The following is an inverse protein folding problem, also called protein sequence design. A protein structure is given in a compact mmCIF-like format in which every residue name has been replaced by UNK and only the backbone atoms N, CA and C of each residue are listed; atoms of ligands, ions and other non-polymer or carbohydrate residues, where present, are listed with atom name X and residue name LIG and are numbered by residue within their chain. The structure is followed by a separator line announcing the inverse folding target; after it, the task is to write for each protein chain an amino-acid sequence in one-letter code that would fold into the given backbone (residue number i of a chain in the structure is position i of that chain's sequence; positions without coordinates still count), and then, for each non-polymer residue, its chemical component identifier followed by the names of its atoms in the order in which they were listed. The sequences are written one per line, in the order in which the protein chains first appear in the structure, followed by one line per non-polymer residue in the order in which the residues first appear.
data_IF_624354809489
#
_entry.id   IF_624354809489
#
_cell.length_a   1.000
_cell.length_b   1.000
_cell.length_c   1.000
_cell.angle_alpha   90.00
_cell.angle_beta   90.00
_cell.angle_gamma   90.00
#
_symmetry.space_group_name_H-M   'P 1'
#
loop_
_entity.id
_entity.type
_entity.pdbx_description
1 polymer ?
#
# COMPACT_ATOMS: atom_id res chain seq x y z
N UNK A 1 -7.09 10.20 48.58
CA UNK A 1 -7.89 10.20 47.31
C UNK A 1 -8.86 9.42 47.55
N UNK A 2 -10.39 9.77 46.94
CA UNK A 2 -11.58 9.63 47.14
C UNK A 2 -11.33 7.76 46.07
N UNK A 3 -11.93 6.94 46.64
CA UNK A 3 -11.98 5.61 45.69
C UNK A 3 -13.08 5.97 44.62
N UNK A 4 -13.77 6.69 44.75
CA UNK A 4 -15.51 6.81 44.06
C UNK A 4 -15.12 7.09 43.08
N UNK A 5 -13.94 8.28 42.77
CA UNK A 5 -13.29 8.66 41.46
C UNK A 5 -13.12 7.63 40.30
N UNK A 6 -11.86 6.50 40.89
CA UNK A 6 -11.48 5.48 40.66
C UNK A 6 -12.71 4.60 40.14
N UNK A 7 -13.60 4.93 40.73
CA UNK A 7 -14.43 3.78 41.10
C UNK A 7 -15.66 4.41 39.47
N UNK A 8 -16.15 5.52 39.31
CA UNK A 8 -16.85 6.33 38.66
C UNK A 8 -16.12 6.04 37.17
N UNK A 9 -14.74 6.13 37.24
CA UNK A 9 -14.03 5.98 35.77
C UNK A 9 -14.10 4.82 35.23
N UNK A 10 -13.86 2.95 36.29
CA UNK A 10 -14.04 1.99 35.83
C UNK A 10 -15.53 1.20 35.50
N UNK A 11 -16.15 2.27 35.61
CA UNK A 11 -17.68 2.24 35.43
C UNK A 11 -17.48 2.40 34.08
N UNK A 12 -17.18 3.52 33.55
CA UNK A 12 -17.48 4.14 32.23
C UNK A 12 -16.34 3.65 31.52
N UNK A 13 -15.62 2.96 31.61
CA UNK A 13 -14.25 1.92 30.95
C UNK A 13 -14.91 0.15 30.58
N UNK A 14 -15.98 -0.13 31.78
CA UNK A 14 -15.75 -1.35 31.45
C UNK A 14 -16.51 -1.96 30.20
N UNK A 15 -17.01 -1.23 29.35
CA UNK A 15 -17.24 -1.63 27.98
C UNK A 15 -16.68 -0.97 26.89
N UNK A 16 -15.22 -0.54 27.30
CA UNK A 16 -14.56 0.23 26.34
C UNK A 16 -13.91 -1.03 25.12
N UNK A 17 -14.22 -2.13 24.86
CA UNK A 17 -13.68 -3.31 24.30
C UNK A 17 -14.76 -3.57 23.05
N UNK A 18 -16.23 -3.21 23.89
CA UNK A 18 -17.41 -2.96 22.64
C UNK A 18 -16.94 -1.68 21.24
N UNK A 19 -16.04 -0.40 21.64
CA UNK A 19 -15.85 0.16 21.19
C UNK A 19 -14.56 -0.03 20.24
N UNK A 20 -13.55 -0.05 21.40
CA UNK A 20 -11.93 -0.46 20.86
C UNK A 20 -11.68 -1.60 19.75
N UNK A 21 -12.55 -2.44 19.97
CA UNK A 21 -12.55 -3.28 18.88
C UNK A 21 -12.75 -3.58 17.39
N UNK A 22 -13.99 -3.15 17.55
CA UNK A 22 -14.83 -2.62 16.12
C UNK A 22 -14.07 -0.73 15.67
N UNK A 23 -13.53 0.32 16.58
CA UNK A 23 -13.14 0.33 15.92
C UNK A 23 -11.66 0.17 15.51
N UNK A 24 -10.58 -0.38 15.74
CA UNK A 24 -9.42 -1.02 15.60
C UNK A 24 -9.68 -1.62 14.01
N UNK A 25 -11.10 -2.61 14.37
CA UNK A 25 -10.95 -3.62 12.84
C UNK A 25 -11.43 -2.82 11.89
N UNK A 26 -12.83 -1.42 11.66
CA UNK A 26 -12.65 -1.03 10.76
C UNK A 26 -11.39 -0.13 10.37
N UNK A 27 -10.51 0.45 11.38
CA UNK A 27 -9.44 1.17 10.18
C UNK A 27 -8.68 -0.30 9.37
N UNK A 28 -8.56 -1.65 10.24
CA UNK A 28 -7.71 -2.29 8.92
C UNK A 28 -8.45 -2.64 8.14
N UNK A 29 -10.04 -2.37 8.45
CA UNK A 29 -10.45 -2.90 6.77
C UNK A 29 -10.79 -1.63 5.78
N UNK A 30 -10.64 -0.43 6.37
CA UNK A 30 -10.32 0.47 5.65
C UNK A 30 -8.64 0.48 5.02
N UNK A 31 -7.75 0.31 5.28
CA UNK A 31 -6.52 -0.53 5.45
C UNK A 31 -6.61 -1.04 3.89
N UNK A 32 -7.67 -2.26 3.90
CA UNK A 32 -7.74 -3.42 3.18
C UNK A 32 -7.89 -2.94 2.07
N UNK A 33 -9.01 -1.93 2.00
CA UNK A 33 -10.21 -1.13 0.88
C UNK A 33 -8.58 -0.51 0.12
N UNK A 34 -8.32 0.37 0.57
CA UNK A 34 -7.04 1.12 0.58
C UNK A 34 -5.81 0.57 -0.53
N UNK A 35 -5.16 -0.82 -0.07
CA UNK A 35 -4.97 -1.62 -0.96
C UNK A 35 -5.40 -2.13 -2.49
N UNK A 36 -6.75 -2.69 -2.26
CA UNK A 36 -7.38 -3.19 -3.22
C UNK A 36 -7.55 -2.28 -4.02
N UNK A 37 -8.07 -0.73 -3.81
CA UNK A 37 -7.89 0.10 -5.29
C UNK A 37 -6.57 0.60 -5.17
N UNK A 38 -4.99 0.37 -4.94
CA UNK A 38 -4.17 0.75 -5.71
C UNK A 38 -4.23 0.01 -7.38
N UNK A 39 -4.62 -1.50 -7.62
CA UNK A 39 -4.58 -1.63 -9.07
C UNK A 39 -5.64 -1.08 -10.04
N UNK A 40 -6.77 -0.59 -8.98
CA UNK A 40 -8.11 0.33 -9.70
C UNK A 40 -7.22 1.75 -10.41
N UNK A 41 -6.80 2.12 -9.47
CA UNK A 41 -5.95 3.68 -9.39
C UNK A 41 -4.89 3.74 -10.55
N UNK A 42 -4.17 2.51 -10.44
CA UNK A 42 -3.67 2.55 -11.46
C UNK A 42 -3.96 1.71 -13.15
N UNK A 43 -5.22 1.22 -13.20
CA UNK A 43 -5.42 0.76 -14.47
C UNK A 43 -6.13 2.33 -14.67
N UNK A 44 -6.31 3.10 -13.78
CA UNK A 44 -7.11 4.00 -14.44
C UNK A 44 -6.21 4.93 -14.68
N UNK A 45 -4.93 5.10 -14.09
CA UNK A 45 -3.99 6.21 -14.78
C UNK A 45 -3.16 6.05 -16.49
N UNK A 46 -3.15 4.60 -15.86
CA UNK A 46 -2.35 3.95 -17.40
C UNK A 46 -3.67 4.61 -18.44
N UNK A 47 -4.82 4.50 -18.52
CA UNK A 47 -5.91 4.55 -19.44
C UNK A 47 -6.02 6.14 -19.49
N UNK A 48 -5.64 6.92 -18.69
CA UNK A 48 -5.11 8.29 -18.67
C UNK A 48 -3.99 8.51 -19.85
N UNK A 49 -3.23 7.79 -18.95
CA UNK A 49 -2.17 8.15 -20.31
C UNK A 49 -1.25 7.37 -21.34
N UNK A 50 -3.19 6.90 -22.18
CA UNK A 50 -3.02 6.46 -23.31
C UNK A 50 -3.83 7.02 -23.89
N UNK A 51 -4.27 8.01 -23.30
CA UNK A 51 -5.54 9.44 -23.85
C UNK A 51 -4.27 10.51 -23.97
N UNK A 52 -3.39 10.88 -23.48
CA UNK A 52 -2.48 11.74 -23.44
C UNK A 52 -1.82 11.33 -25.01
N UNK A 53 -1.62 10.00 -24.94
CA UNK A 53 -0.71 9.54 -25.53
C UNK A 53 -1.41 9.45 -27.07
N UNK A 54 -2.41 9.55 -27.47
CA UNK A 54 -3.07 9.58 -28.66
C UNK A 54 -3.26 11.59 -29.19
N UNK A 55 -3.72 12.02 -28.18
CA UNK A 55 -3.68 13.32 -28.07
C UNK A 55 -2.24 14.15 -28.74
N UNK A 56 -1.32 13.55 -28.13
CA UNK A 56 -0.15 14.13 -28.72
C UNK A 56 0.61 13.45 -29.88
N UNK A 57 -0.13 12.45 -30.61
CA UNK A 57 0.15 11.83 -31.86
C UNK A 57 -1.18 12.51 -32.82
N UNK A 58 -2.09 12.86 -32.46
CA UNK A 58 -3.04 13.87 -32.96
C UNK A 58 -2.67 15.14 -33.10
N UNK A 59 -2.44 15.77 -31.77
CA UNK A 59 -1.27 16.75 -32.13
C UNK A 59 -0.15 17.25 -33.56
N UNK A 60 0.32 16.15 -33.49
CA UNK A 60 1.59 15.32 -33.93
C UNK A 60 1.42 15.48 -35.55
N UNK A 61 0.75 14.88 -36.04
CA UNK A 61 -0.56 14.48 -37.16
C UNK A 61 -1.29 15.67 -37.68
N UNK A 62 -1.49 16.33 -36.97
CA UNK A 62 -2.21 18.10 -37.09
C UNK A 62 -0.73 19.26 -37.87
N UNK A 63 0.79 19.19 -37.28
CA UNK A 63 1.47 19.43 -36.90
C UNK A 63 2.41 19.97 -38.25
N UNK A 64 2.20 18.74 -38.85
CA UNK A 64 3.05 18.37 -40.40
C UNK A 64 2.17 19.32 -41.68
N UNK A 65 2.46 20.35 -41.76
CA UNK A 65 2.01 21.65 -43.03
C UNK A 65 2.33 21.19 -44.08
N UNK A 66 3.33 20.56 -44.67
CA UNK A 66 4.37 20.89 -45.50
C UNK A 66 4.29 19.36 -46.66
N UNK A 67 4.02 18.57 -45.66
CA UNK A 67 3.56 17.12 -46.03
C UNK A 67 2.09 17.12 -46.49
N UNK A 68 1.41 18.23 -45.79
CA UNK A 68 -0.42 17.84 -45.63
C UNK A 68 -0.47 18.07 -47.15
N UNK A 69 0.12 18.82 -47.53
CA UNK A 69 -0.16 19.11 -49.30
C UNK A 69 0.53 18.11 -50.40
N UNK A 70 1.35 17.36 -50.15
CA UNK A 70 1.91 16.21 -50.89
C UNK A 70 1.47 14.78 -50.63
N UNK A 71 0.80 14.75 -49.18
CA UNK A 71 0.28 13.60 -48.98
C UNK A 71 -1.43 13.29 -48.96
N UNK A 72 -2.23 14.42 -49.49
CA UNK A 72 -3.61 14.72 -49.94
C UNK A 72 -3.66 13.52 -51.40
N UNK A 73 -2.60 13.50 -51.59
CA UNK A 73 -2.77 12.81 -53.05
C UNK A 73 -2.52 11.15 -52.88
N UNK A 74 -1.91 10.90 -51.02
CA UNK A 74 -2.00 9.69 -50.32
C UNK A 74 -2.72 9.21 -49.32
N UNK A 75 -3.76 8.22 -49.55
CA UNK A 75 -5.27 7.65 -48.49
C UNK A 75 -4.16 7.56 -47.21
N UNK A 76 -2.96 7.33 -46.83
CA UNK A 76 -2.40 7.13 -45.71
C UNK A 76 -2.61 8.15 -44.69
N UNK A 77 -2.24 9.52 -44.37
CA UNK A 77 -2.56 10.25 -43.46
C UNK A 77 -3.72 10.47 -42.86
N UNK A 78 -4.98 10.20 -43.71
CA UNK A 78 -6.00 10.60 -43.68
C UNK A 78 -6.67 8.89 -42.49
N UNK A 79 -6.11 7.85 -43.03
CA UNK A 79 -6.36 7.10 -42.25
C UNK A 79 -5.76 6.48 -40.69
N UNK A 80 -4.34 7.33 -40.88
CA UNK A 80 -3.73 7.37 -39.72
C UNK A 80 -4.58 8.63 -38.70
N UNK A 81 -4.82 9.75 -39.09
CA UNK A 81 -5.66 10.62 -38.57
C UNK A 81 -7.20 9.60 -37.65
N UNK A 82 -7.54 9.11 -38.83
CA UNK A 82 -9.28 8.45 -38.73
C UNK A 82 -8.13 6.92 -37.35
N UNK A 83 -7.36 6.39 -37.83
CA UNK A 83 -7.05 5.69 -36.61
C UNK A 83 -6.73 5.95 -35.16
N UNK A 84 -6.20 7.76 -35.30
CA UNK A 84 -5.71 8.48 -33.37
C UNK A 84 -7.40 8.52 -33.16
N UNK A 85 -8.06 9.12 -34.04
CA UNK A 85 -9.52 10.23 -33.46
C UNK A 85 -10.15 8.71 -32.84
N UNK A 86 -10.31 7.17 -33.62
CA UNK A 86 -10.94 6.13 -33.09
C UNK A 86 -10.36 5.51 -31.86
N UNK A 87 -8.67 5.64 -31.63
CA UNK A 87 -8.17 5.49 -30.59
C UNK A 87 -8.25 6.17 -29.41
N UNK A 88 -8.47 7.52 -29.83
CA UNK A 88 -9.15 8.71 -28.57
C UNK A 88 -10.67 8.19 -28.08
N UNK A 89 -11.30 7.79 -29.02
CA UNK A 89 -12.23 7.39 -28.80
C UNK A 89 -12.65 6.55 -27.81
N UNK A 90 -12.36 5.40 -28.20
CA UNK A 90 -11.53 3.78 -27.39
C UNK A 90 -11.31 4.26 -25.99
N UNK A 91 -10.53 5.06 -26.18
CA UNK A 91 -9.62 5.82 -24.73
C UNK A 91 -10.05 6.23 -24.07
N UNK A 92 -11.04 7.39 -23.84
CA UNK A 92 -12.04 8.07 -23.62
C UNK A 92 -13.48 6.89 -22.96
N UNK A 93 -13.41 6.40 -24.11
CA UNK A 93 -14.86 5.08 -23.00
C UNK A 93 -14.08 4.43 -21.71
N UNK A 94 -13.21 3.86 -22.30
CA UNK A 94 -12.43 3.52 -21.10
C UNK A 94 -12.49 3.84 -19.91
N UNK A 95 -11.91 5.34 -19.94
CA UNK A 95 -11.44 6.28 -19.16
C UNK A 95 -12.54 5.84 -17.98
N UNK A 96 -13.92 6.19 -18.43
CA UNK A 96 -15.32 6.48 -17.77
C UNK A 96 -15.52 5.62 -17.43
N UNK A 97 -15.19 4.33 -17.98
CA UNK A 97 -15.21 2.74 -17.01
C UNK A 97 -14.84 2.79 -15.89
N UNK A 98 -13.47 3.03 -15.59
CA UNK A 98 -12.23 3.09 -15.05
C UNK A 98 -12.28 4.31 -13.78
N UNK A 99 -13.11 5.31 -14.32
CA UNK A 99 -13.50 6.24 -13.14
C UNK A 99 -14.54 5.71 -12.01
N UNK A 100 -15.44 5.12 -12.90
CA UNK A 100 -16.69 4.54 -12.01
C UNK A 100 -15.94 3.79 -11.13
N UNK A 101 -15.25 2.61 -11.49
CA UNK A 101 -14.48 1.80 -10.96
C UNK A 101 -13.69 2.28 -9.46
N UNK A 102 -12.54 3.51 -9.53
CA UNK A 102 -12.68 3.94 -8.72
C UNK A 102 -13.31 4.60 -7.78
N UNK A 103 -14.95 5.09 -8.20
CA UNK A 103 -15.73 5.87 -7.77
C UNK A 103 -16.19 4.99 -6.53
N UNK A 104 -16.42 3.93 -6.98
CA UNK A 104 -16.97 2.05 -6.55
C UNK A 104 -15.94 2.22 -5.36
N UNK A 105 -14.93 2.04 -5.49
CA UNK A 105 -14.06 1.89 -4.56
C UNK A 105 -13.80 2.49 -3.33
N UNK A 106 -13.35 4.16 -3.94
CA UNK A 106 -14.02 5.20 -2.60
C UNK A 106 -15.03 5.28 -1.72
N UNK A 107 -16.63 4.74 -2.78
CA UNK A 107 -17.77 5.10 -2.33
C UNK A 107 -17.58 3.45 -0.21
N UNK A 108 -16.98 2.69 -0.87
CA UNK A 108 -17.19 1.56 -0.06
C UNK A 108 -16.06 1.29 1.26
N UNK A 109 -14.75 2.78 1.28
CA UNK A 109 -13.57 3.33 1.64
C UNK A 109 -14.49 4.36 2.51
N UNK A 110 -15.30 5.00 1.96
CA UNK A 110 -16.05 6.17 3.11
C UNK A 110 -17.02 5.75 3.48
N UNK A 111 -18.16 4.65 3.42
CA UNK A 111 -18.92 3.59 4.14
C UNK A 111 -18.12 3.29 5.45
N UNK A 112 -17.03 2.80 5.08
CA UNK A 112 -16.19 2.75 6.11
C UNK A 112 -16.01 3.72 6.98
N UNK A 113 -15.16 4.28 6.69
CA UNK A 113 -14.93 5.79 7.70
C UNK A 113 -15.98 6.38 8.38
N UNK A 114 -16.73 6.63 7.78
CA UNK A 114 -18.66 7.05 8.56
C UNK A 114 -18.38 6.60 9.79
N UNK A 115 -18.72 5.03 9.68
CA UNK A 115 -19.00 3.88 10.66
C UNK A 115 -18.31 4.04 11.51
N UNK A 116 -16.35 4.54 10.92
CA UNK A 116 -15.85 4.35 12.23
C UNK A 116 -15.49 6.06 12.54
N UNK A 117 -15.90 6.78 12.22
CA UNK A 117 -15.98 7.94 12.69
C UNK A 117 -16.58 8.54 14.14
N UNK A 118 -18.11 7.51 14.32
CA UNK A 118 -18.55 7.05 15.69
C UNK A 118 -17.86 6.71 17.00
N UNK A 119 -17.27 5.41 16.37
CA UNK A 119 -16.37 4.55 17.17
C UNK A 119 -15.13 5.51 17.60
N UNK A 120 -14.26 6.39 16.19
CA UNK A 120 -13.33 6.91 17.01
C UNK A 120 -13.28 8.19 17.87
N UNK A 121 -14.64 8.61 18.40
CA UNK A 121 -14.90 9.50 19.09
C UNK A 121 -14.97 9.19 20.52
N UNK A 122 -16.02 8.03 20.42
CA UNK A 122 -16.27 7.39 21.65
C UNK A 122 -14.54 6.95 22.32
N UNK A 123 -13.87 6.31 21.58
CA UNK A 123 -12.52 5.28 21.49
C UNK A 123 -11.26 6.36 22.50
N UNK A 124 -11.55 7.52 21.57
CA UNK A 124 -10.67 8.89 21.96
C UNK A 124 -11.35 9.02 23.63
N UNK A 125 -12.44 9.01 23.84
CA UNK A 125 -12.82 10.07 25.31
C UNK A 125 -12.70 8.90 26.37
N UNK A 126 -13.06 7.19 25.97
CA UNK A 126 -12.89 6.02 26.70
C UNK A 126 -11.14 5.53 27.05
N UNK A 127 -10.59 6.03 26.12
CA UNK A 127 -9.33 5.65 26.18
C UNK A 127 -8.54 6.85 26.95
N UNK A 128 -9.31 8.15 26.98
CA UNK A 128 -9.08 8.63 28.39
C UNK A 128 -9.03 8.86 29.49
N UNK A 129 -10.07 8.24 30.32
CA UNK A 129 -10.76 7.34 30.94
C UNK A 129 -10.13 6.86 31.50
N UNK A 130 -8.97 5.86 30.33
CA UNK A 130 -8.38 4.69 30.91
C UNK A 130 -7.07 4.97 31.61
N UNK A 131 -6.41 6.15 30.93
CA UNK A 131 -5.33 7.25 31.00
C UNK A 131 -5.13 7.54 32.48
N UNK A 132 -6.33 8.19 32.47
CA UNK A 132 -6.90 8.89 34.27
C UNK A 132 -7.10 7.71 35.17
N UNK A 133 -7.41 6.84 34.70
CA UNK A 133 -7.33 5.83 35.78
C UNK A 133 -5.69 5.23 35.97
N UNK A 134 -5.13 4.81 35.57
CA UNK A 134 -3.89 4.41 35.51
C UNK A 134 -2.98 5.30 36.05
N UNK A 135 -2.99 7.01 36.13
CA UNK A 135 -2.11 8.07 36.51
C UNK A 135 -3.27 8.13 38.40
N UNK A 136 -4.33 8.10 38.49
CA UNK A 136 -4.72 8.32 39.49
C UNK A 136 -4.83 6.53 40.30
N UNK A 137 -4.02 5.36 39.92
CA UNK A 137 -3.93 4.36 41.00
C UNK A 137 -2.18 4.61 41.01
N UNK A 138 -1.58 5.13 40.16
CA UNK A 138 0.14 5.41 40.15
C UNK A 138 0.33 6.13 41.91
N UNK A 139 -1.01 7.30 41.30
CA UNK A 139 -0.60 7.94 42.44
C UNK A 139 -1.09 7.21 44.27
N UNK A 140 -2.04 6.30 44.16
CA UNK A 140 -2.86 5.76 45.45
C UNK A 140 -2.30 4.84 46.27
N UNK A 141 -1.14 3.87 44.85
CA UNK A 141 -0.67 2.35 45.02
C UNK A 141 0.80 2.73 45.88
N UNK A 142 0.98 2.74 46.98
CA UNK A 142 2.54 2.49 47.48
C UNK A 142 2.94 1.18 47.93
N UNK A 143 4.10 0.64 46.69
CA UNK A 143 4.66 -0.49 47.31
C UNK A 143 4.47 -1.84 46.09
N UNK A 144 5.33 -2.90 46.10
CA UNK A 144 5.65 -3.43 45.27
C UNK A 144 4.35 -4.84 45.71
N UNK A 145 3.63 -4.95 44.51
CA UNK A 145 2.86 -6.52 44.63
C UNK A 145 3.22 -7.30 43.63
N UNK A 146 3.45 -8.80 43.74
CA UNK A 146 3.77 -9.70 42.76
C UNK A 146 2.89 -9.85 41.26
N UNK A 147 1.67 -9.72 41.83
CA UNK A 147 0.19 -9.93 40.59
C UNK A 147 0.61 -8.78 40.12
N UNK A 148 0.65 -7.62 40.45
CA UNK A 148 0.81 -6.86 39.78
C UNK A 148 2.08 -6.12 39.11
N UNK A 149 3.03 -6.88 38.93
CA UNK A 149 4.57 -7.15 38.46
C UNK A 149 4.48 -7.32 37.12
N UNK A 150 3.58 -9.02 37.51
CA UNK A 150 3.84 -10.22 36.48
C UNK A 150 2.40 -9.57 35.27
N UNK A 151 1.29 -8.96 35.85
CA UNK A 151 0.68 -8.06 34.74
C UNK A 151 1.47 -6.91 33.88
N UNK A 152 2.12 -5.74 34.69
CA UNK A 152 3.30 -5.27 34.33
C UNK A 152 4.37 -5.88 32.77
N UNK A 153 5.08 -6.78 33.50
CA UNK A 153 5.33 -7.23 32.35
C UNK A 153 5.27 -8.06 31.36
N UNK A 154 3.70 -8.69 31.36
CA UNK A 154 3.19 -8.22 30.18
C UNK A 154 2.63 -7.87 29.51
N UNK A 155 2.09 -6.48 30.08
CA UNK A 155 2.01 -5.13 29.15
C UNK A 155 3.07 -4.57 28.45
N UNK A 156 4.34 -4.72 28.95
CA UNK A 156 5.67 -4.41 28.24
C UNK A 156 6.10 -5.32 27.27
N UNK A 157 6.14 -6.64 27.01
CA UNK A 157 6.35 -7.69 26.42
C UNK A 157 5.29 -7.49 25.75
N UNK A 158 4.21 -7.27 25.26
CA UNK A 158 3.00 -6.90 24.27
C UNK A 158 3.05 -5.64 23.63
N UNK A 159 3.76 -4.38 24.16
CA UNK A 159 4.17 -3.09 23.68
C UNK A 159 5.25 -3.35 22.97
N UNK A 160 6.29 -4.49 23.43
CA UNK A 160 7.47 -4.75 22.47
C UNK A 160 6.84 -5.24 21.28
N UNK A 161 6.34 -6.30 21.75
CA UNK A 161 5.65 -7.13 19.80
C UNK A 161 4.93 -6.45 19.09
N UNK A 162 4.39 -5.21 19.63
CA UNK A 162 3.44 -4.39 18.68
C UNK A 162 4.88 -3.64 17.88
N UNK A 163 5.60 -3.30 19.09
CA UNK A 163 6.88 -2.37 18.14
C UNK A 163 7.48 -2.81 16.92
N UNK A 164 7.94 -4.16 16.99
CA UNK A 164 8.32 -4.91 16.39
C UNK A 164 7.43 -5.09 15.17
N UNK A 165 6.33 -5.56 15.05
CA UNK A 165 5.11 -5.52 14.07
C UNK A 165 5.05 -4.43 13.17
N UNK A 166 4.91 -3.23 13.84
CA UNK A 166 4.84 -1.75 13.18
C UNK A 166 6.17 -1.67 12.65
N UNK A 167 7.61 -2.18 12.86
CA UNK A 167 8.71 -2.35 12.08
C UNK A 167 8.73 -2.49 11.22
N UNK A 168 8.26 -4.18 11.06
CA UNK A 168 7.81 -5.13 9.83
C UNK A 168 7.27 -4.36 8.81
N UNK A 169 5.99 -3.62 9.42
CA UNK A 169 4.95 -2.87 8.54
C UNK A 169 5.62 -1.84 7.56
N UNK A 170 6.46 -1.62 8.07
CA UNK A 170 7.07 -0.41 7.93
C UNK A 170 8.06 -0.27 7.28
N UNK A 171 8.68 -1.04 7.33
CA UNK A 171 9.91 -1.82 6.14
C UNK A 171 9.48 -2.64 4.89
N UNK A 172 8.22 -3.10 4.94
CA UNK A 172 7.22 -3.81 4.19
C UNK A 172 7.16 -2.32 2.92
N UNK A 173 6.29 -1.33 3.71
CA UNK A 173 6.11 -0.27 2.67
C UNK A 173 7.69 0.51 1.68
N UNK A 174 8.34 0.56 2.79
CA UNK A 174 9.67 0.82 2.19
C UNK A 174 9.87 0.02 1.17
N UNK A 175 10.24 -1.30 1.24
CA UNK A 175 10.96 -2.54 -0.23
C UNK A 175 9.44 -2.25 -0.87
N UNK A 176 8.31 -1.83 -0.46
CA UNK A 176 7.19 -1.85 -2.05
C UNK A 176 7.00 -0.42 -2.60
N UNK A 177 8.08 0.34 -2.05
CA UNK A 177 8.78 1.77 -2.73
C UNK A 177 9.69 1.67 -3.48
N UNK A 178 10.47 0.71 -2.95
CA UNK A 178 11.80 0.71 -3.73
C UNK A 178 11.28 -0.39 -5.10
N UNK A 179 10.51 -1.02 -4.99
CA UNK A 179 10.16 -1.93 -6.25
C UNK A 179 9.40 -1.47 -7.19
N UNK A 180 9.00 -0.52 -6.84
CA UNK A 180 7.87 0.32 -7.63
C UNK A 180 8.78 1.69 -8.47
N UNK A 181 10.09 2.37 -7.69
CA UNK A 181 10.97 2.80 -8.04
C UNK A 181 11.89 1.66 -8.98
N UNK A 182 12.16 0.68 -8.82
CA UNK A 182 12.59 -0.10 -9.75
C UNK A 182 12.08 -0.70 -11.02
N UNK A 183 10.68 -0.75 -10.90
CA UNK A 183 9.62 -0.94 -12.26
C UNK A 183 9.63 0.70 -12.99
N UNK A 184 9.39 1.78 -12.44
CA UNK A 184 10.04 3.31 -13.24
C UNK A 184 11.36 2.92 -13.94
N UNK A 185 12.10 2.66 -13.12
CA UNK A 185 13.62 2.37 -14.04
C UNK A 185 13.86 1.96 -15.73
N UNK A 186 12.98 0.55 -15.23
CA UNK A 186 13.10 -0.42 -16.07
C UNK A 186 11.95 0.14 -17.28
N UNK A 187 10.95 0.39 -17.05
CA UNK A 187 10.09 1.39 -18.03
C UNK A 187 10.71 2.34 -18.64
N UNK A 188 11.99 3.34 -17.90
CA UNK A 188 12.23 3.97 -19.13
C UNK A 188 13.25 3.63 -19.88
N UNK A 189 14.25 2.11 -19.15
CA UNK A 189 15.00 1.62 -20.42
C UNK A 189 14.14 0.87 -21.23
N UNK A 190 13.14 0.60 -20.71
CA UNK A 190 12.47 0.03 -22.01
C UNK A 190 11.96 0.58 -23.40
N UNK A 191 11.82 2.19 -22.81
CA UNK A 191 11.53 3.41 -23.83
C UNK A 191 12.20 3.90 -24.46
N UNK A 192 13.59 4.20 -23.77
CA UNK A 192 15.13 4.54 -24.43
C UNK A 192 15.48 3.35 -25.69
N UNK A 193 15.22 2.00 -24.94
CA UNK A 193 15.73 0.91 -26.51
C UNK A 193 14.97 1.00 -27.48
N UNK A 194 13.43 1.37 -27.19
CA UNK A 194 12.52 1.51 -28.48
C UNK A 194 13.11 3.31 -29.23
N UNK A 195 13.28 3.74 -28.61
CA UNK A 195 13.92 5.14 -29.34
C UNK A 195 15.19 4.91 -30.29
N UNK A 196 16.12 4.15 -29.87
CA UNK A 196 17.30 4.24 -30.07
C UNK A 196 17.48 2.61 -30.24
N UNK A 197 18.07 2.42 -31.60
CA UNK A 197 18.11 0.96 -31.88
C UNK A 197 20.15 0.94 -31.59
N UNK A 198 20.51 2.01 -31.59
CA UNK A 198 21.75 1.92 -31.19
C UNK A 198 22.72 1.77 -30.03
N UNK A 199 21.84 1.62 -28.73
CA UNK A 199 21.97 1.05 -28.03
C UNK A 199 22.04 -0.37 -27.68
N UNK A 200 21.70 -1.20 -28.38
CA UNK A 200 20.55 -2.83 -28.80
C UNK A 200 22.22 -3.38 -29.56
N UNK A 201 22.43 -2.48 -30.67
CA UNK A 201 23.66 -3.22 -31.20
C UNK A 201 25.07 -2.83 -30.74
N UNK A 202 25.12 -1.91 -29.82
CA UNK A 202 26.49 -1.66 -28.89
C UNK A 202 26.28 -2.48 -28.05
N UNK A 203 25.52 -3.31 -27.96
CA UNK A 203 26.18 -4.37 -26.95
C UNK A 203 26.07 -5.77 -27.28
N UNK A 204 27.55 -6.53 -27.00
CA UNK A 204 28.33 -7.46 -27.53
C UNK A 204 27.68 -8.57 -27.17
N UNK A 205 27.41 -9.59 -28.02
CA UNK A 205 26.81 -10.74 -27.67
C UNK A 205 26.89 -11.57 -26.08
N UNK A 206 25.76 -11.60 -25.75
CA UNK A 206 25.83 -12.22 -24.14
C UNK A 206 25.57 -11.05 -23.27
N UNK A 207 25.60 -9.85 -23.66
CA UNK A 207 25.08 -8.94 -22.36
C UNK A 207 23.83 -8.44 -22.19
N UNK A 208 23.43 -8.62 -21.24
CA UNK A 208 22.28 -8.01 -20.53
C UNK A 208 22.42 -6.78 -20.04
N UNK A 209 21.09 -5.89 -20.59
CA UNK A 209 21.25 -4.23 -20.22
C UNK A 209 19.89 -4.42 -19.04
N UNK A 210 20.67 -3.98 -18.04
CA UNK A 210 19.35 -3.96 -16.62
C UNK A 210 20.44 -2.73 -16.24
N UNK A 211 19.21 -1.52 -15.62
CA UNK A 211 19.25 -0.37 -15.67
C UNK A 211 19.92 -0.50 -13.88
N UNK A 212 20.68 0.29 -14.03
CA UNK A 212 21.82 0.22 -12.18
C UNK A 212 20.86 0.71 -11.30
N UNK A 213 19.63 1.86 -11.68
CA UNK A 213 18.78 1.94 -10.70
C UNK A 213 18.18 1.45 -10.28
N UNK A 214 17.87 0.41 -11.25
CA UNK A 214 17.19 -0.64 -10.88
C UNK A 214 17.63 -1.78 -10.08
N UNK A 215 18.47 -1.95 -10.34
CA UNK A 215 19.44 -3.23 -9.63
C UNK A 215 19.77 -2.53 -8.26
N UNK A 216 20.21 -1.08 -7.95
CA UNK A 216 20.46 -0.59 -6.37
C UNK A 216 19.29 -0.52 -5.32
N UNK A 217 17.84 -0.40 -6.37
CA UNK A 217 16.31 -0.26 -5.72
C UNK A 217 16.63 -1.71 -5.08
N UNK A 218 16.86 -2.77 -6.22
CA UNK A 218 16.26 -4.30 -5.96
C UNK A 218 17.61 -4.76 -4.42
N UNK A 219 18.83 -4.71 -4.69
CA UNK A 219 19.36 -4.90 -4.09
C UNK A 219 19.13 -4.46 -2.34
N UNK A 220 19.10 -3.02 -2.16
CA UNK A 220 18.37 -2.41 -0.79
C UNK A 220 17.18 -2.93 -0.16
N UNK A 221 16.25 -3.19 -1.43
CA UNK A 221 14.70 -3.77 -1.06
C UNK A 221 15.02 -5.33 -0.20
N UNK A 222 16.15 -6.16 -0.70
CA UNK A 222 16.71 -7.22 -0.09
C UNK A 222 17.63 -7.00 1.37
N UNK A 223 18.14 -5.98 1.17
CA UNK A 223 18.76 -5.64 2.68
C UNK A 223 17.84 -5.33 3.50
N UNK A 224 16.87 -4.57 3.45
CA UNK A 224 15.82 -3.84 3.90
C UNK A 224 14.72 -5.07 5.00
N UNK A 225 14.47 -6.20 3.79
CA UNK A 225 14.02 -7.12 3.82
C UNK A 225 14.06 -8.74 3.67
N UNK A 226 15.05 -9.29 4.28
CA UNK A 226 16.07 -10.38 3.64
C UNK A 226 15.21 -12.03 3.54
N UNK A 227 13.80 -11.64 3.57
CA UNK A 227 12.79 -12.46 3.70
C UNK A 227 12.18 -12.43 1.98
N UNK A 228 12.17 -11.83 1.29
CA UNK A 228 11.80 -11.19 0.24
C UNK A 228 11.58 -12.17 -1.14
N UNK A 229 11.00 -12.48 -1.25
CA UNK A 229 10.82 -13.65 -2.42
C UNK A 229 11.78 -13.20 -3.59
N UNK A 230 12.60 -14.05 -4.05
CA UNK A 230 13.47 -13.69 -5.38
C UNK A 230 12.31 -14.40 -6.37
N UNK A 231 12.80 -13.82 -7.40
CA UNK A 231 12.48 -14.06 -8.78
C UNK A 231 13.64 -14.69 -9.77
N UNK A 232 12.55 -15.93 -10.32
CA UNK A 232 13.86 -16.51 -11.71
C UNK A 232 14.40 -15.80 -12.65
N UNK A 233 14.87 -15.44 -13.19
CA UNK A 233 15.52 -15.06 -14.40
C UNK A 233 15.06 -15.64 -15.65
N UNK A 234 14.20 -14.75 -16.63
CA UNK A 234 13.76 -15.52 -17.29
C UNK A 234 14.71 -16.15 -18.60
N UNK A 235 14.78 -17.31 -18.66
CA UNK A 235 15.38 -18.19 -19.39
C UNK A 235 15.21 -18.76 -21.02
N UNK A 236 14.01 -18.22 -21.52
CA UNK A 236 13.64 -18.59 -23.23
C UNK A 236 13.17 -17.53 -23.42
N UNK A 237 13.51 -16.94 -24.18
CA UNK A 237 13.02 -16.48 -25.52
C UNK A 237 12.50 -16.67 -26.58
N UNK A 238 10.78 -16.18 -26.06
CA UNK A 238 10.14 -16.54 -27.82
C UNK A 238 9.84 -15.45 -28.51
N UNK A 239 10.05 -15.19 -29.66
CA UNK A 239 9.59 -14.04 -30.52
C UNK A 239 8.33 -13.72 -31.17
N UNK A 240 7.36 -13.43 -30.34
CA UNK A 240 5.71 -13.82 -30.88
C UNK A 240 5.39 -11.90 -30.37
N UNK A 241 4.48 -11.71 -31.44
CA UNK A 241 3.62 -10.35 -31.11
C UNK A 241 3.07 -10.18 -29.81
N UNK A 242 3.11 -9.32 -29.29
CA UNK A 242 2.07 -8.83 -27.61
C UNK A 242 0.62 -8.76 -28.25
N UNK A 243 -0.72 -8.82 -27.52
CA UNK A 243 -1.67 -9.16 -27.67
C UNK A 243 -2.37 -7.19 -28.89
N UNK A 244 -1.34 -6.63 -28.72
CA UNK A 244 -1.90 -5.37 -29.14
C UNK A 244 -0.94 -5.49 -30.75
N UNK A 245 -0.22 -6.38 -30.99
CA UNK A 245 0.53 -6.29 -32.61
C UNK A 245 1.82 -5.91 -31.97
N UNK A 246 2.27 -5.79 -31.68
CA UNK A 246 3.75 -5.36 -31.24
C UNK A 246 5.15 -5.90 -30.70
N UNK A 247 5.96 -6.07 -31.43
CA UNK A 247 7.22 -6.51 -31.73
C UNK A 247 8.30 -5.76 -31.10
N UNK A 248 8.86 -6.54 -29.82
CA UNK A 248 9.84 -5.91 -29.29
C UNK A 248 10.55 -6.97 -29.14
N UNK A 249 12.03 -6.07 -29.10
CA UNK A 249 13.42 -7.12 -29.16
C UNK A 249 13.46 -8.02 -28.04
N UNK A 250 14.39 -9.16 -28.04
CA UNK A 250 14.46 -10.05 -26.76
C UNK A 250 15.04 -8.98 -25.73
N UNK A 251 16.08 -7.49 -25.80
CA UNK A 251 16.12 -6.89 -24.52
C UNK A 251 14.56 -6.64 -23.96
N UNK A 252 13.76 -5.63 -24.49
CA UNK A 252 12.19 -5.02 -24.53
C UNK A 252 11.87 -6.22 -23.63
N UNK A 253 11.46 -7.53 -24.31
CA UNK A 253 11.16 -8.51 -23.38
C UNK A 253 11.48 -9.12 -22.55
N UNK A 254 12.71 -9.26 -22.07
CA UNK A 254 13.27 -9.33 -20.69
C UNK A 254 12.79 -8.42 -19.60
N UNK A 255 13.18 -7.46 -19.65
CA UNK A 255 12.48 -6.26 -19.20
C UNK A 255 11.25 -6.36 -18.95
N UNK A 256 10.55 -6.19 -19.90
CA UNK A 256 9.32 -6.82 -19.50
C UNK A 256 8.81 -7.68 -18.49
N UNK A 257 9.20 -8.54 -18.72
CA UNK A 257 8.98 -10.12 -17.90
C UNK A 257 9.83 -9.73 -16.86
N UNK A 258 11.24 -9.24 -16.15
CA UNK A 258 10.95 -8.60 -14.69
C UNK A 258 10.14 -7.62 -14.81
N UNK A 259 9.68 -6.77 -15.18
CA UNK A 259 8.39 -5.81 -14.58
C UNK A 259 7.27 -6.54 -14.33
N UNK A 260 7.12 -7.54 -15.07
CA UNK A 260 5.97 -8.44 -14.90
C UNK A 260 5.97 -9.34 -13.37
N UNK A 261 7.66 -9.28 -12.94
CA UNK A 261 7.59 -10.43 -11.69
C UNK A 261 7.91 -9.33 -10.79
N UNK A 262 8.38 -8.09 -10.49
CA UNK A 262 8.23 -7.07 -9.85
C UNK A 262 6.90 -6.76 -9.46
N UNK A 263 5.69 -6.62 -10.56
CA UNK A 263 4.42 -6.66 -10.21
C UNK A 263 4.15 -7.64 -8.84
N UNK A 264 4.31 -8.48 -9.88
CA UNK A 264 4.10 -10.30 -8.54
C UNK A 264 4.61 -9.64 -7.54
N UNK A 265 5.56 -9.24 -6.41
CA UNK A 265 6.66 -8.94 -5.77
C UNK A 265 5.70 -7.44 -4.85
N UNK A 266 5.39 -7.18 -5.72
CA UNK A 266 3.94 -5.39 -5.46
C UNK A 266 2.96 -6.50 -4.60
N UNK A 267 2.22 -7.53 -5.05
CA UNK A 267 1.06 -7.62 -4.60
C UNK A 267 1.38 -9.02 -3.10
N UNK A 268 2.77 -9.64 -3.47
CA UNK A 268 3.16 -10.30 -2.18
C UNK A 268 3.58 -9.04 -1.12
N UNK A 269 4.09 -8.15 -1.27
CA UNK A 269 4.03 -7.10 -0.06
C UNK A 269 3.15 -6.59 0.64
N UNK A 270 1.96 -6.18 -0.50
CA UNK A 270 0.59 -5.66 0.00
C UNK A 270 0.06 -6.87 0.86
N UNK A 271 0.17 -8.40 0.51
CA UNK A 271 -0.75 -9.21 1.09
C UNK A 271 0.19 -9.77 2.80
N UNK A 272 1.44 -9.61 2.41
CA UNK A 272 1.88 -9.43 3.71
C UNK A 272 1.90 -8.82 4.39
N UNK A 273 1.68 -7.46 4.15
CA UNK A 273 1.59 -5.80 5.00
C UNK A 273 0.32 -6.31 5.66
N UNK A 274 -0.50 -7.13 4.86
CA UNK A 274 -2.18 -7.15 5.14
C UNK A 274 -2.37 -8.19 6.39
N UNK A 275 -1.02 -9.11 6.26
CA UNK A 275 -0.96 -9.96 7.32
C UNK A 275 -0.46 -9.68 8.65
N UNK A 276 0.12 -8.90 8.81
CA UNK A 276 0.88 -7.72 9.85
C UNK A 276 0.47 -6.62 10.63
N UNK A 277 -0.41 -6.31 9.67
CA UNK A 277 -1.58 -5.54 10.09
C UNK A 277 -2.84 -6.14 10.68
N UNK A 278 -3.27 -7.00 10.16
CA UNK A 278 -4.40 -7.96 11.49
C UNK A 278 -3.73 -8.46 12.62
N UNK A 279 -2.80 -9.36 12.43
CA UNK A 279 -2.03 -9.63 13.46
C UNK A 279 -1.61 -8.70 14.39
N UNK A 280 -1.08 -7.39 13.84
CA UNK A 280 -1.05 -5.96 14.75
C UNK A 280 -2.20 -5.37 15.33
N UNK A 281 -3.44 -5.46 15.08
CA UNK A 281 -4.61 -4.85 15.18
C UNK A 281 -5.27 -6.04 16.45
N UNK A 282 -5.26 -7.42 16.59
CA UNK A 282 -4.98 -8.44 17.29
C UNK A 282 -4.36 -7.97 18.66
N UNK A 283 -3.00 -7.58 18.45
CA UNK A 283 -1.80 -7.23 19.65
C UNK A 283 -1.98 -5.84 20.49
N UNK A 284 -2.66 -5.02 19.51
CA UNK A 284 -3.33 -3.51 20.25
C UNK A 284 -4.68 -4.09 20.71
N UNK A 285 -5.62 -4.85 21.27
CA UNK A 285 -6.75 -5.67 21.16
C UNK A 285 -6.57 -5.94 22.62
N UNK A 286 -5.18 -6.74 22.64
CA UNK A 286 -4.93 -7.72 23.50
C UNK A 286 -4.11 -6.81 24.69
N UNK A 287 -3.02 -5.76 23.95
CA UNK A 287 -2.50 -4.59 25.02
C UNK A 287 -4.15 -4.03 25.78
N UNK A 288 -5.00 -3.37 25.08
CA UNK A 288 -5.54 -2.40 25.68
C UNK A 288 -6.24 -3.45 27.05
N UNK A 289 -6.42 -4.66 26.76
CA UNK A 289 -7.09 -5.61 27.49
C UNK A 289 -6.40 -6.28 28.77
N UNK A 290 -5.39 -6.27 28.62
CA UNK A 290 -4.41 -6.57 29.77
C UNK A 290 -4.07 -4.95 30.84
N UNK A 291 -3.97 -3.66 30.16
CA UNK A 291 -4.26 -2.73 30.82
C UNK A 291 -5.19 -2.55 31.46
N UNK A 292 -6.58 -3.16 31.19
CA UNK A 292 -7.90 -2.76 31.67
C UNK A 292 -7.57 -3.88 33.11
N UNK A 293 -7.38 -4.97 33.07
CA UNK A 293 -7.33 -6.23 33.94
C UNK A 293 -5.87 -5.68 34.72
N UNK A 294 -5.01 -5.08 34.38
CA UNK A 294 -3.89 -4.33 34.99
C UNK A 294 -4.79 -3.44 36.02
N UNK A 295 -5.73 -2.56 35.71
CA UNK A 295 -5.85 -1.47 35.99
C UNK A 295 -7.39 -2.18 37.43
N UNK A 296 -7.55 -3.21 36.89
CA UNK A 296 -9.09 -3.40 37.59
C UNK A 296 -8.41 -3.95 39.30
N UNK A 297 -7.28 -4.48 38.72
CA UNK A 297 -6.32 -5.90 39.78
C UNK A 297 -5.69 -4.70 40.96
N UNK A 298 -4.77 -3.45 40.67
CA UNK A 298 -4.55 -2.63 41.09
C UNK A 298 -5.64 -1.57 41.89
N UNK A 299 -6.84 -1.61 41.47
CA UNK A 299 -7.79 -0.99 42.44
C UNK A 299 -8.48 -2.06 43.38
N UNK A 300 -8.38 -3.42 42.98
CA UNK A 300 -8.78 -4.23 43.74
C UNK A 300 -7.68 -3.92 45.34
N UNK A 301 -6.66 -3.86 45.10
CA UNK A 301 -5.74 -3.79 46.22
C UNK A 301 -5.62 -2.55 46.83
N UNK A 302 -5.86 -1.23 45.80
CA UNK A 302 -6.17 0.08 46.84
C UNK A 302 -7.91 -0.09 48.11
N UNK A 303 -8.08 -0.85 47.17
CA UNK A 303 -9.86 -1.04 48.47
C UNK A 303 -9.61 -2.21 49.46
N UNK A 304 -8.19 -2.99 49.03
CA UNK A 304 -8.15 -4.05 50.44
C UNK A 304 -7.45 -2.93 51.26
N UNK A 305 -6.25 -2.31 50.67
CA UNK A 305 -5.56 -1.28 51.98
C UNK A 305 -6.21 -0.20 52.48
N UNK A 306 -7.47 -0.03 52.26
CA UNK A 306 -7.78 1.42 52.74
C UNK A 306 -9.14 0.62 53.44
N UNK A 307 -9.35 -0.41 53.78
CA UNK A 307 -10.04 -1.04 55.20
C UNK A 307 -8.99 -1.37 56.30
#
# INVERSE_FOLDING_TARGET
MSSEAIDQLLHAIANISHVERPYLENLLTIKKLEIAKEPVDKEHLEVLSKITMWENELISLNSWTLQWAVMKITCSLQAEKDRATEGLRKANALALESEKKVQTEKDKIHDVEVTNEKYAVDYRSLQKYREDISVLLDSALTGSFQSIETLHEGIEETKKRSAEKFEKIRKLEKVKELLKKADFALLEAILELRQSSVKEHLMGEGKVYFPQTAYDCLTQAREEYPELPGFKSPTEYINEADNTGAYYSPMQKYLWDVRRRLAELILWCDSEALVQLAEETEVQIELGRKIDEYNFERRGIVKKGLN
#
